data_IF_083672656792
#
_entry.id   IF_083672656792
#
_cell.length_a   1.000
_cell.length_b   1.000
_cell.length_c   1.000
_cell.angle_alpha   90.00
_cell.angle_beta   90.00
_cell.angle_gamma   90.00
#
_symmetry.space_group_name_H-M   'P 1'
#
loop_
_entity.id
_entity.type
_entity.pdbx_description
1 polymer ?
#
# COMPACT_ATOMS: atom_id res chain seq x y z
N UNK A 1 -6.52 5.38 5.81
CA UNK A 1 -5.51 4.42 4.67
C UNK A 1 -5.06 2.90 5.06
N UNK A 2 -4.46 2.90 5.95
CA UNK A 2 -3.77 2.16 7.07
C UNK A 2 -4.75 0.96 7.72
N UNK A 3 -6.23 1.09 7.64
CA UNK A 3 -6.93 0.22 8.13
C UNK A 3 -7.07 -0.64 7.23
N UNK A 4 -7.75 0.32 5.59
CA UNK A 4 -7.63 -0.84 4.55
C UNK A 4 -6.78 -1.59 4.20
N UNK A 5 -5.01 -0.87 4.37
CA UNK A 5 -4.35 -2.08 4.41
C UNK A 5 -4.21 -2.86 5.28
N UNK A 6 -4.26 -2.81 6.36
CA UNK A 6 -4.42 -3.81 7.55
C UNK A 6 -5.60 -4.86 6.86
N UNK A 7 -6.44 -4.50 6.50
CA UNK A 7 -7.41 -5.76 6.20
C UNK A 7 -6.88 -6.60 4.97
N UNK A 8 -6.50 -6.17 4.04
CA UNK A 8 -6.13 -6.65 3.32
C UNK A 8 -4.68 -7.94 2.81
N UNK A 9 -3.43 -7.15 3.80
CA UNK A 9 -2.37 -7.39 3.95
C UNK A 9 -3.31 -9.03 5.33
N UNK A 10 -3.78 -8.65 6.23
CA UNK A 10 -4.27 -10.33 6.85
C UNK A 10 -4.77 -10.88 6.26
N UNK A 11 -5.87 -10.56 5.20
CA UNK A 11 -6.38 -11.72 4.24
C UNK A 11 -5.20 -12.05 3.46
N UNK A 12 -4.21 -11.61 2.65
CA UNK A 12 -3.14 -12.08 1.89
C UNK A 12 -2.91 -12.80 2.65
N UNK A 13 -2.16 -12.66 3.41
CA UNK A 13 -1.36 -13.59 4.48
C UNK A 13 -1.59 -15.26 4.78
N UNK A 14 -3.37 -14.77 5.31
CA UNK A 14 -4.16 -16.01 5.82
C UNK A 14 -4.55 -16.49 4.59
N UNK A 15 -4.77 -16.07 3.61
CA UNK A 15 -4.55 -16.82 2.19
C UNK A 15 -4.03 -17.54 1.40
N UNK A 16 -2.52 -17.10 1.31
CA UNK A 16 -1.03 -17.72 0.75
C UNK A 16 -1.22 -18.72 2.44
N UNK A 17 -1.43 -18.26 3.55
CA UNK A 17 -0.83 -19.54 4.43
C UNK A 17 -2.13 -20.80 4.05
N UNK A 18 -3.30 -20.60 3.25
CA UNK A 18 -3.88 -21.98 3.16
C UNK A 18 -3.88 -22.54 1.97
N UNK A 19 -3.28 -21.32 0.76
CA UNK A 19 -3.27 -22.12 -0.75
C UNK A 19 -1.40 -22.89 -0.84
N UNK A 20 -0.42 -22.46 0.58
CA UNK A 20 0.60 -23.21 0.59
C UNK A 20 0.38 -24.58 0.83
N UNK A 21 -0.25 -24.97 2.17
CA UNK A 21 -0.55 -26.23 2.37
C UNK A 21 -1.74 -27.41 1.28
N UNK A 22 -2.57 -26.55 1.01
CA UNK A 22 -3.59 -27.15 0.16
C UNK A 22 -3.02 -27.33 -1.57
N UNK A 23 -2.11 -26.46 -2.14
CA UNK A 23 -1.76 -26.37 -3.05
C UNK A 23 -0.71 -25.57 -3.91
N UNK A 24 0.85 -26.88 -3.07
CA UNK A 24 2.37 -26.21 -3.33
C UNK A 24 2.44 -25.66 -4.54
N UNK A 25 1.73 -26.24 -5.52
CA UNK A 25 1.95 -25.50 -6.75
C UNK A 25 1.78 -24.65 -7.21
N UNK A 26 0.83 -24.01 -7.01
CA UNK A 26 0.14 -22.91 -7.29
C UNK A 26 0.72 -21.88 -6.18
N UNK A 27 1.04 -21.76 -5.22
CA UNK A 27 1.61 -21.42 -4.04
C UNK A 27 3.34 -20.80 -4.92
N UNK A 28 4.07 -21.76 -5.56
CA UNK A 28 4.95 -21.88 -6.01
C UNK A 28 5.11 -20.36 -7.38
N UNK A 29 4.13 -20.56 -7.69
CA UNK A 29 3.47 -19.87 -9.32
C UNK A 29 3.32 -18.12 -8.38
N UNK A 30 2.95 -18.28 -7.62
CA UNK A 30 2.17 -17.19 -7.32
C UNK A 30 3.59 -16.41 -6.59
N UNK A 31 5.12 -16.78 -6.05
CA UNK A 31 5.85 -16.78 -5.29
C UNK A 31 6.60 -16.19 -6.52
N UNK A 32 6.99 -17.33 -7.50
CA UNK A 32 7.77 -16.72 -9.02
C UNK A 32 7.28 -15.51 -9.35
N UNK A 33 5.94 -15.35 -9.69
CA UNK A 33 5.52 -14.15 -10.43
C UNK A 33 5.18 -13.16 -9.69
N UNK A 34 5.45 -13.40 -8.26
CA UNK A 34 5.70 -12.09 -7.07
C UNK A 34 6.75 -11.37 -7.33
N UNK A 35 7.44 -12.54 -7.25
CA UNK A 35 8.90 -11.93 -7.38
C UNK A 35 9.41 -10.97 -8.44
N UNK A 36 8.95 -11.86 -9.32
CA UNK A 36 9.11 -11.19 -11.32
C UNK A 36 8.06 -9.97 -10.76
N UNK A 37 7.25 -9.91 -10.70
CA UNK A 37 6.70 -8.34 -10.36
C UNK A 37 7.02 -7.07 -9.72
N UNK A 38 7.86 -7.64 -8.31
CA UNK A 38 8.48 -6.76 -7.12
C UNK A 38 9.71 -6.49 -7.74
N UNK A 39 10.66 -7.12 -8.55
CA UNK A 39 11.66 -6.86 -9.68
C UNK A 39 11.19 -6.00 -10.44
N UNK A 40 10.42 -6.14 -11.06
CA UNK A 40 9.68 -5.01 -11.82
C UNK A 40 9.24 -3.84 -11.44
N UNK A 41 8.89 -3.92 -10.35
CA UNK A 41 8.22 -2.13 -9.30
C UNK A 41 9.34 -1.69 -9.29
N UNK A 42 10.76 -2.45 -8.95
CA UNK A 42 11.68 -2.41 -8.16
C UNK A 42 12.37 -1.29 -9.50
N UNK A 43 12.70 -2.05 -10.65
CA UNK A 43 13.39 -1.36 -11.73
C UNK A 43 12.86 -0.42 -12.16
N UNK A 44 11.14 -0.06 -12.22
CA UNK A 44 10.35 1.44 -12.73
C UNK A 44 10.82 2.08 -11.94
N UNK A 45 10.90 2.46 -10.29
CA UNK A 45 10.99 2.90 -9.42
C UNK A 45 12.13 3.50 -9.37
N UNK A 46 13.23 2.72 -9.50
CA UNK A 46 14.51 3.91 -10.54
C UNK A 46 14.50 4.41 -11.44
N UNK A 47 13.95 3.64 -12.67
CA UNK A 47 14.16 4.04 -13.50
C UNK A 47 13.33 5.28 -14.25
N UNK A 48 11.51 5.58 -13.91
CA UNK A 48 10.96 6.47 -13.80
C UNK A 48 11.54 7.48 -13.31
N UNK A 49 11.99 8.72 -14.39
CA UNK A 49 11.78 10.31 -14.34
C UNK A 49 10.77 10.63 -13.94
N UNK A 50 10.16 10.91 -12.83
CA UNK A 50 8.75 11.56 -12.35
C UNK A 50 9.02 12.68 -13.25
N UNK A 51 8.09 13.28 -14.24
CA UNK A 51 7.95 14.47 -14.63
C UNK A 51 6.69 14.52 -13.44
N UNK A 52 6.69 15.49 -12.48
CA UNK A 52 5.73 15.46 -11.94
C UNK A 52 4.94 17.15 -12.57
N UNK A 53 4.30 15.98 -13.67
CA UNK A 53 2.86 16.57 -14.17
C UNK A 53 1.69 16.67 -12.69
N UNK A 54 1.89 17.69 -12.20
CA UNK A 54 0.55 17.54 -11.36
C UNK A 54 -0.75 18.00 -12.23
N UNK A 55 -1.34 16.89 -12.05
CA UNK A 55 -2.92 17.34 -12.63
C UNK A 55 -3.50 17.61 -11.87
N UNK A 56 -3.31 18.93 -11.35
CA UNK A 56 -4.62 19.85 -10.81
C UNK A 56 -5.87 19.88 -11.30
N UNK A 57 -6.41 18.72 -10.93
CA UNK A 57 -7.71 18.59 -10.54
C UNK A 57 -8.52 19.39 -9.75
N UNK A 58 -8.77 20.70 -9.71
CA UNK A 58 -9.58 21.45 -8.52
C UNK A 58 -11.06 20.80 -8.61
N UNK A 59 -10.79 20.60 -7.03
CA UNK A 59 -12.13 20.35 -6.35
C UNK A 59 -11.12 21.01 -4.59
N UNK A 60 -11.17 22.32 -4.77
CA UNK A 60 -11.11 23.13 -3.33
C UNK A 60 -12.50 22.83 -2.53
N UNK A 61 -13.11 21.78 -1.96
CA UNK A 61 -13.67 21.56 -1.00
C UNK A 61 -12.79 20.99 0.22
N UNK A 62 -13.13 21.93 1.30
CA UNK A 62 -12.61 21.46 2.80
C UNK A 62 -13.17 20.37 3.25
N UNK A 63 -13.00 19.21 3.34
CA UNK A 63 -13.09 18.05 3.77
C UNK A 63 -13.54 18.08 4.81
N UNK A 64 -14.56 17.37 5.24
CA UNK A 64 -14.35 17.33 7.12
C UNK A 64 -13.37 16.10 7.52
N UNK A 65 -12.79 16.09 8.84
CA UNK A 65 -11.69 15.28 8.85
C UNK A 65 -12.41 13.43 8.75
N UNK A 66 -13.70 13.45 8.85
CA UNK A 66 -14.47 12.40 9.04
C UNK A 66 -14.57 11.99 7.42
N UNK A 67 -14.93 12.84 6.32
CA UNK A 67 -14.78 12.73 4.94
C UNK A 67 -13.24 12.52 4.06
N UNK A 68 -12.36 13.05 4.93
CA UNK A 68 -10.90 12.49 4.40
C UNK A 68 -11.29 11.36 4.78
N UNK A 69 -11.05 10.88 6.24
CA UNK A 69 -10.38 9.38 6.48
C UNK A 69 -11.45 8.48 6.26
N UNK A 70 -12.61 8.65 5.31
CA UNK A 70 -13.39 7.77 5.00
C UNK A 70 -13.06 7.89 3.08
N UNK A 71 -12.39 8.71 2.60
CA UNK A 71 -12.20 8.75 0.98
C UNK A 71 -10.85 7.74 1.19
N UNK A 72 -9.76 7.95 2.40
CA UNK A 72 -8.53 7.25 2.42
C UNK A 72 -9.02 5.93 2.49
N UNK A 73 -9.17 5.83 3.74
CA UNK A 73 -9.68 4.34 3.87
C UNK A 73 -10.55 3.57 2.24
N UNK A 74 -11.40 4.22 1.55
CA UNK A 74 -11.83 3.96 0.25
C UNK A 74 -11.28 3.78 -0.57
N UNK A 75 -10.15 4.64 -1.26
CA UNK A 75 -9.14 4.67 -1.67
C UNK A 75 -8.46 3.23 -1.52
N UNK A 76 -7.94 3.32 -0.61
CA UNK A 76 -6.87 2.26 0.33
C UNK A 76 -7.90 0.34 -0.63
N UNK A 77 -9.07 0.51 0.22
CA UNK A 77 -9.96 -0.45 0.37
C UNK A 77 -10.52 -1.00 -1.18
N UNK A 78 -10.47 -0.42 -2.65
CA UNK A 78 -11.03 -0.11 -3.58
C UNK A 78 -10.11 -0.76 -4.62
N UNK A 79 -8.89 -0.37 -4.17
CA UNK A 79 -7.99 -0.92 -4.55
C UNK A 79 -7.18 -1.82 -5.24
N UNK A 80 -7.32 -2.89 -6.58
CA UNK A 80 -7.30 -4.20 -6.24
C UNK A 80 -5.58 -4.37 -6.47
N UNK A 81 -4.99 -3.27 -6.87
CA UNK A 81 -3.88 -3.36 -7.00
C UNK A 81 -2.48 -3.64 -5.96
N UNK A 82 -3.23 -3.06 -4.33
CA UNK A 82 -2.41 -3.33 -3.15
C UNK A 82 -2.47 -4.71 -2.68
N UNK A 83 -3.73 -5.62 -2.92
CA UNK A 83 -3.95 -6.78 -2.80
C UNK A 83 -2.73 -7.87 -3.83
N UNK A 84 -2.82 -7.56 -5.05
CA UNK A 84 -1.24 -7.95 -5.83
C UNK A 84 -0.19 -7.98 -5.04
N UNK A 85 -0.17 -6.33 -4.85
CA UNK A 85 1.42 -6.02 -3.91
C UNK A 85 1.35 -7.05 -2.80
N UNK A 86 0.45 -7.18 -1.84
CA UNK A 86 0.83 -7.67 -0.76
C UNK A 86 0.99 -9.03 -0.81
N UNK A 87 0.30 -9.96 -2.25
CA UNK A 87 0.37 -11.23 -2.68
C UNK A 87 1.69 -11.59 -2.91
N UNK A 88 3.22 -10.89 -3.44
CA UNK A 88 4.06 -10.49 -4.17
C UNK A 88 4.74 -10.32 -3.17
N UNK A 89 4.75 -9.74 -2.24
CA UNK A 89 5.82 -9.54 -1.23
C UNK A 89 5.56 -10.56 -0.06
N UNK A 90 4.56 -10.85 0.77
CA UNK A 90 4.06 -11.79 1.54
C UNK A 90 4.35 -13.31 1.08
N UNK A 91 4.48 -13.52 0.08
CA UNK A 91 4.41 -14.89 -0.66
C UNK A 91 5.96 -15.17 -0.56
N UNK A 92 6.68 -14.34 -0.38
CA UNK A 92 8.17 -14.40 -0.27
C UNK A 92 8.64 -15.27 1.56
N UNK A 93 7.40 -14.59 2.24
CA UNK A 93 7.86 -14.72 3.99
C UNK A 93 6.75 -15.85 4.47
N UNK A 94 5.64 -15.79 4.16
CA UNK A 94 4.94 -16.76 4.55
C UNK A 94 5.27 -17.85 4.26
N UNK A 95 5.43 -19.00 5.43
CA UNK A 95 5.94 -20.50 4.83
C UNK A 95 5.10 -21.33 5.92
N UNK A 96 4.69 -23.04 5.06
CA UNK A 96 3.79 -23.60 5.97
C UNK A 96 3.26 -24.14 7.09
N UNK A 97 4.82 -23.40 8.15
CA UNK A 97 4.96 -23.41 9.26
C UNK A 97 3.82 -22.27 9.91
N UNK A 98 3.93 -20.92 8.98
CA UNK A 98 3.41 -19.70 9.43
C UNK A 98 2.27 -19.55 10.20
N UNK A 99 2.05 -19.31 11.46
CA UNK A 99 0.71 -19.53 12.52
C UNK A 99 -0.05 -18.23 12.17
N UNK A 100 -0.85 -18.38 12.89
CA UNK A 100 -1.81 -17.04 13.27
C UNK A 100 -1.33 -15.91 13.47
N UNK A 101 -0.52 -15.99 14.35
CA UNK A 101 0.51 -14.86 15.00
C UNK A 101 1.76 -14.17 13.83
N UNK A 102 1.98 -15.29 13.03
CA UNK A 102 2.72 -14.45 12.24
C UNK A 102 2.08 -13.24 11.45
N UNK A 103 1.03 -13.85 10.87
CA UNK A 103 -0.11 -13.41 9.87
C UNK A 103 -0.56 -12.42 10.39
N UNK A 104 -0.45 -12.45 11.66
CA UNK A 104 -1.34 -11.11 12.60
C UNK A 104 -0.14 -10.30 12.39
N UNK A 105 0.65 -10.43 12.45
CA UNK A 105 2.33 -9.60 13.06
C UNK A 105 2.57 -8.77 11.91
N UNK A 106 2.30 -9.55 10.74
CA UNK A 106 2.64 -8.97 9.13
C UNK A 106 1.91 -8.18 9.07
N UNK A 107 0.48 -8.31 9.39
CA UNK A 107 -0.92 -7.26 9.07
C UNK A 107 -0.22 -5.84 9.80
N UNK A 108 -0.44 -6.19 11.16
CA UNK A 108 -0.06 -5.11 12.10
C UNK A 108 1.01 -4.11 11.61
N UNK A 109 1.94 -4.87 10.89
CA UNK A 109 3.42 -4.19 10.98
C UNK A 109 3.09 -3.43 9.18
N UNK A 110 2.77 -3.66 8.59
CA UNK A 110 2.01 -3.07 6.97
C UNK A 110 1.11 -2.38 7.41
N UNK A 111 -0.09 -2.44 8.13
CA UNK A 111 -0.66 -1.03 8.89
C UNK A 111 -0.06 0.09 9.73
N UNK A 112 1.42 -0.29 10.68
CA UNK A 112 2.03 0.59 10.93
C UNK A 112 2.99 1.43 10.30
N UNK A 113 3.18 0.66 9.49
CA UNK A 113 4.25 0.93 8.21
C UNK A 113 3.68 2.43 7.58
N UNK A 114 2.72 1.81 7.15
CA UNK A 114 1.66 2.84 6.18
C UNK A 114 1.14 4.13 6.63
N UNK A 115 0.33 3.57 7.93
CA UNK A 115 0.02 4.67 9.26
C UNK A 115 0.75 5.72 9.49
N UNK A 116 2.21 5.10 9.95
CA UNK A 116 3.23 6.45 10.10
C UNK A 116 3.08 7.09 9.03
N UNK A 117 3.48 6.38 7.84
CA UNK A 117 4.24 7.32 6.65
C UNK A 117 3.12 8.08 5.90
N UNK A 118 2.13 7.90 5.96
CA UNK A 118 0.79 9.20 5.80
C UNK A 118 0.49 10.03 6.88
N UNK A 119 0.66 9.45 8.53
CA UNK A 119 0.97 10.64 9.57
C UNK A 119 1.92 11.36 9.09
N UNK A 120 3.44 11.14 8.83
CA UNK A 120 3.96 12.07 8.16
C UNK A 120 4.00 12.86 7.43
N UNK A 121 3.31 12.65 5.78
CA UNK A 121 2.92 13.02 4.95
C UNK A 121 2.03 14.19 4.97
N UNK A 122 0.96 13.44 5.88
CA UNK A 122 -0.20 14.69 6.22
C UNK A 122 0.31 15.79 7.41
N UNK A 123 1.40 15.50 8.44
CA UNK A 123 2.06 16.66 8.93
C UNK A 123 2.83 17.45 8.41
N UNK A 124 3.76 16.99 7.36
CA UNK A 124 4.65 17.71 6.67
C UNK A 124 3.75 18.27 5.54
N UNK A 125 2.72 17.71 5.05
CA UNK A 125 1.92 18.80 3.65
C UNK A 125 0.67 20.07 4.89
N UNK A 126 0.40 19.65 5.92
CA UNK A 126 -0.37 20.16 7.02
C UNK A 126 0.24 21.62 7.24
N UNK A 127 1.45 21.64 7.13
CA UNK A 127 2.32 22.64 7.28
C UNK A 127 2.59 23.72 7.36
N UNK A 128 1.23 24.66 7.48
CA UNK A 128 1.77 26.42 6.46
C UNK A 128 2.64 26.74 5.82
N UNK A 129 4.00 26.26 5.45
CA UNK A 129 4.90 27.00 4.38
C UNK A 129 5.41 26.33 3.54
N UNK A 130 4.61 24.27 3.72
CA UNK A 130 4.35 23.84 2.81
C UNK A 130 3.20 23.97 1.38
N UNK A 131 2.15 23.99 2.58
CA UNK A 131 0.87 24.22 1.10
C UNK A 131 1.42 25.62 0.25
N UNK A 132 1.41 27.04 0.45
CA UNK A 132 1.84 27.63 -0.57
C UNK A 132 2.75 27.55 -1.34
N UNK A 133 3.95 26.29 -1.20
CA UNK A 133 5.54 26.40 -1.40
C UNK A 133 5.14 24.92 -3.02
N UNK A 134 4.16 24.35 -2.63
CA UNK A 134 3.42 23.18 -3.54
C UNK A 134 2.65 23.87 -4.31
N UNK A 135 1.68 24.82 -3.90
CA UNK A 135 0.71 25.29 -4.83
C UNK A 135 1.50 26.47 -6.13
N UNK A 136 2.41 27.09 -5.56
CA UNK A 136 3.31 27.94 -6.38
C UNK A 136 3.87 27.29 -7.23
N UNK A 137 4.62 26.45 -6.88
CA UNK A 137 4.99 24.59 -8.16
C UNK A 137 3.89 24.53 -9.03
N UNK A 138 2.72 24.37 -8.44
CA UNK A 138 1.69 23.73 -9.82
C UNK A 138 0.81 24.66 -10.87
N UNK A 139 1.21 26.17 -10.46
CA UNK A 139 0.42 26.68 -11.30
C UNK A 139 1.67 27.56 -12.63
N UNK A 140 3.16 27.06 -12.54
CA UNK A 140 3.89 27.40 -13.51
C UNK A 140 3.90 25.68 -14.47
#
# INVERSE_FOLDING_TARGET
HALGIGIYAFLVAAGIAVVITETPWLFNIMTYAGAAYLAWLGYKAVTVKTSLVARTTQVQQSLSLRQAALNGFLISFLNPKIAVFFLALFSQFVTSESTLTTQLLMALLATLCDGIWYCIIASIAGHGKVLPALRKRAVL
#
